data_IF_040167383603
#
_entry.id   IF_040167383603
#
_cell.length_a   1.000
_cell.length_b   1.000
_cell.length_c   1.000
_cell.angle_alpha   90.00
_cell.angle_beta   90.00
_cell.angle_gamma   90.00
#
_symmetry.space_group_name_H-M   'P 1'
#
loop_
_entity.id
_entity.type
_entity.pdbx_description
1 polymer ?
#
# COMPACT_ATOMS: atom_id res chain seq x y z
N UNK A 1 -49.39 5.93 21.98
CA UNK A 1 -49.84 5.78 20.89
C UNK A 1 -50.99 7.51 20.44
N UNK A 2 -50.41 7.83 19.21
CA UNK A 2 -50.64 9.06 19.05
C UNK A 2 -50.37 10.19 19.53
N UNK A 3 -50.42 11.58 19.26
CA UNK A 3 -50.31 12.63 17.61
C UNK A 3 -49.13 12.98 17.43
N UNK A 4 -49.39 13.34 15.96
CA UNK A 4 -48.36 14.44 14.69
C UNK A 4 -49.00 15.49 15.36
N UNK A 5 -47.53 16.50 14.75
CA UNK A 5 -47.89 17.58 14.15
C UNK A 5 -47.01 19.02 13.63
N UNK A 6 -46.66 19.26 13.03
CA UNK A 6 -46.28 20.69 12.46
C UNK A 6 -45.69 21.76 13.12
N UNK A 7 -44.17 22.21 12.68
CA UNK A 7 -43.72 22.42 11.50
C UNK A 7 -43.91 24.41 12.30
N UNK A 8 -42.55 24.72 12.11
CA UNK A 8 -42.29 26.50 10.91
C UNK A 8 -40.78 26.72 11.62
N UNK A 9 -39.80 26.62 10.56
CA UNK A 9 -39.11 27.81 10.24
C UNK A 9 -38.38 28.56 10.84
N UNK A 10 -37.01 28.16 11.27
CA UNK A 10 -36.15 29.62 11.57
C UNK A 10 -34.99 28.80 10.44
N UNK A 11 -34.44 29.60 9.03
CA UNK A 11 -33.85 29.55 8.94
C UNK A 11 -32.93 30.85 9.07
N UNK A 12 -31.86 30.82 9.92
CA UNK A 12 -30.62 31.40 10.04
C UNK A 12 -29.53 30.23 9.84
N UNK A 13 -28.86 31.50 8.77
CA UNK A 13 -27.61 31.93 8.38
C UNK A 13 -26.91 30.38 8.60
N UNK A 14 -26.47 30.40 7.14
CA UNK A 14 -25.63 30.02 5.90
C UNK A 14 -24.45 30.91 6.35
N UNK A 15 -23.55 30.68 7.29
CA UNK A 15 -22.17 31.51 7.48
C UNK A 15 -21.34 30.77 6.82
N UNK A 16 -20.99 30.46 5.03
CA UNK A 16 -19.24 30.58 5.11
C UNK A 16 -18.73 30.08 5.72
N UNK A 17 -18.70 28.60 5.59
CA UNK A 17 -17.25 27.80 5.66
C UNK A 17 -16.53 27.99 3.74
N UNK A 18 -15.68 29.11 4.30
CA UNK A 18 -15.03 29.07 2.86
C UNK A 18 -13.66 28.09 2.68
N UNK A 19 -14.32 26.87 2.09
CA UNK A 19 -13.73 26.03 1.46
C UNK A 19 -12.48 26.46 0.66
N UNK A 20 -11.08 26.89 1.27
CA UNK A 20 -9.99 26.96 0.51
C UNK A 20 -9.99 25.35 -0.36
N UNK A 21 -9.79 25.03 -2.02
CA UNK A 21 -9.85 23.83 -2.25
C UNK A 21 -8.24 23.50 -1.94
N UNK A 22 -8.89 22.63 -1.03
CA UNK A 22 -7.86 21.16 -0.68
C UNK A 22 -7.48 20.75 -1.89
N UNK A 23 -6.26 21.19 -2.00
CA UNK A 23 -5.47 20.48 -3.07
C UNK A 23 -5.11 19.22 -2.96
N UNK A 24 -6.45 18.90 -4.00
CA UNK A 24 -6.41 16.91 -4.15
C UNK A 24 -5.07 17.18 -4.34
N UNK A 25 -4.15 16.26 -2.91
CA UNK A 25 -2.55 15.97 -3.12
C UNK A 25 -2.74 14.66 -4.04
N UNK A 26 -2.67 14.82 -5.53
CA UNK A 26 -2.75 13.65 -6.96
C UNK A 26 -1.70 12.81 -5.60
N UNK A 27 -1.94 11.87 -5.33
CA UNK A 27 -1.68 10.61 -4.92
C UNK A 27 -0.27 9.92 -5.61
N UNK A 28 0.64 10.91 -6.18
CA UNK A 28 1.27 10.80 -7.61
C UNK A 28 2.48 9.92 -6.61
N UNK A 29 2.67 8.34 -6.76
CA UNK A 29 3.36 7.35 -7.35
C UNK A 29 4.69 7.49 -6.18
N UNK A 30 4.98 8.35 -5.04
CA UNK A 30 6.07 7.66 -4.06
C UNK A 30 5.81 6.23 -3.81
N UNK A 31 4.92 5.17 -3.97
CA UNK A 31 4.94 3.59 -3.03
C UNK A 31 4.09 3.34 -4.53
N UNK A 32 4.06 2.84 -5.59
CA UNK A 32 4.26 2.47 -6.64
C UNK A 32 4.34 0.77 -6.31
N UNK A 33 3.36 0.00 -5.45
CA UNK A 33 3.46 -0.79 -4.88
C UNK A 33 3.48 -2.07 -6.20
N UNK A 34 4.48 -3.43 -5.76
CA UNK A 34 5.02 -4.51 -6.02
C UNK A 34 3.61 -4.88 -7.15
N UNK A 35 3.79 -4.72 -8.08
CA UNK A 35 1.80 -5.12 -9.02
C UNK A 35 2.25 -5.98 -10.14
N UNK A 36 3.79 -6.55 -10.12
CA UNK A 36 3.70 -7.44 -11.29
C UNK A 36 4.35 -8.51 -11.07
N UNK A 37 3.85 -9.97 -11.14
CA UNK A 37 4.18 -11.03 -10.43
C UNK A 37 5.25 -12.25 -10.83
N UNK A 38 6.31 -12.71 -10.23
CA UNK A 38 6.89 -13.64 -10.70
C UNK A 38 6.52 -15.18 -10.05
N UNK A 39 5.88 -15.61 -10.76
CA UNK A 39 5.77 -17.79 -10.07
C UNK A 39 6.89 -17.90 -10.39
N UNK A 40 7.59 -18.32 -9.16
CA UNK A 40 8.67 -19.42 -9.08
C UNK A 40 7.72 -20.94 -9.02
N UNK A 41 8.46 -22.26 -10.00
CA UNK A 41 8.20 -23.75 -9.37
C UNK A 41 9.12 -23.91 -8.82
N UNK A 42 9.38 -24.46 -7.47
CA UNK A 42 10.64 -25.20 -6.70
C UNK A 42 10.34 -26.58 -6.44
N UNK A 43 11.31 -27.24 -5.98
CA UNK A 43 11.14 -28.48 -5.55
C UNK A 43 10.52 -28.54 -4.27
N UNK A 44 10.76 -29.32 -3.40
CA UNK A 44 10.20 -29.48 -2.07
C UNK A 44 11.51 -29.18 -0.84
N UNK A 45 12.90 -29.69 -1.48
CA UNK A 45 13.75 -29.78 -0.78
C UNK A 45 14.79 -27.68 -1.06
N UNK A 46 14.32 -27.72 -2.94
CA UNK A 46 14.84 -26.18 -2.87
C UNK A 46 13.60 -24.76 -1.79
N UNK A 47 12.85 -25.06 -1.83
CA UNK A 47 11.51 -24.53 -1.22
C UNK A 47 12.06 -24.40 0.47
N UNK A 48 11.84 -25.94 0.85
CA UNK A 48 13.09 -25.68 2.56
C UNK A 48 14.34 -24.76 2.63
N UNK A 49 15.00 -25.00 1.84
CA UNK A 49 16.78 -24.59 1.84
C UNK A 49 16.14 -22.92 1.92
N UNK A 50 15.53 -22.62 0.89
CA UNK A 50 15.13 -20.87 0.92
C UNK A 50 14.15 -20.59 2.07
N UNK A 51 13.16 -20.86 2.72
CA UNK A 51 12.58 -20.63 3.70
C UNK A 51 14.10 -20.41 4.86
N UNK A 52 14.84 -21.75 4.74
CA UNK A 52 15.58 -21.43 6.13
C UNK A 52 16.85 -20.07 5.79
N UNK A 53 17.05 -20.29 4.95
CA UNK A 53 17.94 -19.02 4.22
C UNK A 53 17.15 -17.79 4.68
N UNK A 54 15.82 -17.30 4.58
CA UNK A 54 15.18 -15.94 4.95
C UNK A 54 15.26 -15.95 6.17
N UNK A 55 15.08 -17.12 6.54
CA UNK A 55 14.56 -17.08 8.39
C UNK A 55 16.36 -16.81 8.81
N UNK A 56 17.42 -17.47 8.80
CA UNK A 56 18.82 -16.68 8.73
C UNK A 56 19.09 -16.02 8.89
N UNK A 57 18.54 -15.11 7.67
CA UNK A 57 18.56 -13.63 7.12
C UNK A 57 17.64 -12.39 8.14
N UNK A 58 17.04 -13.22 8.74
CA UNK A 58 15.85 -12.39 9.37
C UNK A 58 14.75 -11.97 8.46
N UNK A 59 14.18 -12.38 7.21
CA UNK A 59 13.47 -12.03 6.75
C UNK A 59 12.23 -13.66 7.19
N UNK A 60 10.33 -12.66 6.99
CA UNK A 60 9.86 -13.08 6.91
C UNK A 60 9.14 -14.20 6.31
N UNK A 61 9.59 -14.07 4.86
CA UNK A 61 9.43 -15.16 3.97
C UNK A 61 10.52 -15.27 2.77
N UNK A 62 10.13 -16.18 1.91
CA UNK A 62 10.99 -15.90 0.81
C UNK A 62 11.33 -15.28 -0.23
N UNK A 63 10.10 -14.16 -0.09
CA UNK A 63 9.54 -13.26 -1.32
C UNK A 63 10.68 -11.94 -1.00
N UNK A 64 10.55 -11.77 -0.13
CA UNK A 64 11.57 -10.37 0.96
C UNK A 64 12.96 -10.84 0.84
N UNK A 65 13.22 -11.85 1.62
CA UNK A 65 14.65 -12.83 0.94
C UNK A 65 15.09 -12.08 -0.41
N UNK A 66 14.33 -13.02 -1.34
CA UNK A 66 14.83 -13.00 -3.44
C UNK A 66 14.81 -11.04 -3.16
N UNK A 67 13.98 -10.49 -3.17
CA UNK A 67 13.79 -9.00 -3.61
C UNK A 67 15.09 -7.96 -2.52
N UNK A 68 15.35 -8.53 -1.63
CA UNK A 68 16.19 -7.98 -0.58
C UNK A 68 17.89 -7.99 -1.31
N UNK A 69 18.00 -9.30 -1.79
CA UNK A 69 19.48 -10.12 -1.41
C UNK A 69 19.77 -10.13 -3.27
N UNK A 70 18.98 -10.27 -3.59
CA UNK A 70 19.09 -10.83 -5.00
C UNK A 70 18.81 -9.54 -5.96
N UNK A 71 17.55 -9.09 -6.14
CA UNK A 71 17.11 -7.97 -6.95
C UNK A 71 17.33 -6.64 -6.51
N UNK A 72 17.22 -6.04 -5.51
CA UNK A 72 17.40 -5.04 -5.16
C UNK A 72 19.16 -4.60 -5.61
N UNK A 73 20.30 -5.34 -5.22
CA UNK A 73 21.26 -4.88 -6.01
C UNK A 73 21.43 -4.73 -7.03
N UNK A 74 20.83 -5.16 -8.37
CA UNK A 74 21.42 -4.70 -9.26
C UNK A 74 20.25 -4.19 -10.28
N UNK A 75 18.93 -3.87 -8.96
CA UNK A 75 18.30 -2.36 -9.79
C UNK A 75 19.07 -1.03 -9.09
N UNK A 76 19.75 -0.77 -8.11
CA UNK A 76 21.19 0.02 -7.75
C UNK A 76 21.70 -0.27 -8.68
N UNK A 77 22.36 -1.24 -8.99
CA UNK A 77 23.79 -1.16 -10.40
C UNK A 77 22.59 -0.50 -11.76
N UNK A 78 21.65 -1.06 -12.49
CA UNK A 78 20.53 -0.48 -13.09
C UNK A 78 20.19 0.76 -13.40
N UNK A 79 20.52 1.53 -11.95
CA UNK A 79 19.87 2.83 -11.74
C UNK A 79 21.44 3.85 -12.32
N UNK A 80 22.24 3.25 -11.52
CA UNK A 80 23.51 3.90 -11.70
C UNK A 80 24.02 4.37 -13.18
N UNK A 81 23.38 3.50 -14.08
CA UNK A 81 24.18 3.24 -15.35
C UNK A 81 23.17 4.18 -16.29
#
# INVERSE_FOLDING_TARGET
MQTVSMDDTIAVRMVNSGTQPRRKKRSGSETRQRNRQCKLSLLDIEEKVMMRKAAEAGYSNIQQYILAEFVAPQVEAAAAS
#
